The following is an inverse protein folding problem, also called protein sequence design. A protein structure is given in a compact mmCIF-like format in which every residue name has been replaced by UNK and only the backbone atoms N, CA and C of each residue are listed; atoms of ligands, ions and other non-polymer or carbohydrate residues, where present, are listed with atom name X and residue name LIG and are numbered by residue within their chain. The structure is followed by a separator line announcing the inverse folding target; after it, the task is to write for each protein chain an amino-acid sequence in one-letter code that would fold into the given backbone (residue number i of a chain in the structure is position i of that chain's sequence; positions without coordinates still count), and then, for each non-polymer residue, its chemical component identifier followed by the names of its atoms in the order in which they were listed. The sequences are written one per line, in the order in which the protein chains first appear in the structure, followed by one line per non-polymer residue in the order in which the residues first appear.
data_IF_597882628844
#
_entry.id   IF_597882628844
#
_cell.length_a   1.000
_cell.length_b   1.000
_cell.length_c   1.000
_cell.angle_alpha   90.00
_cell.angle_beta   90.00
_cell.angle_gamma   90.00
#
_symmetry.space_group_name_H-M   'P 1'
#
loop_
_entity.id
_entity.type
_entity.pdbx_description
1 polymer ?
#
# COMPACT_ATOMS: atom_id res chain seq x y z
N UNK A 1 -14.91 33.12 16.19
CA UNK A 1 -15.14 31.32 16.90
C UNK A 1 -15.66 31.05 16.58
N UNK A 2 -17.32 30.99 15.64
CA UNK A 2 -18.46 30.15 15.40
C UNK A 2 -17.86 29.18 14.50
N UNK A 3 -17.11 30.14 13.67
CA UNK A 3 -16.97 29.29 12.57
C UNK A 3 -15.85 28.03 12.62
N UNK A 4 -15.18 27.84 13.63
CA UNK A 4 -14.17 27.09 13.92
C UNK A 4 -15.03 25.66 14.89
N UNK A 5 -15.91 25.69 15.58
CA UNK A 5 -17.01 24.94 15.68
C UNK A 5 -17.52 24.57 14.96
N UNK A 6 -18.16 25.02 13.82
CA UNK A 6 -18.97 25.04 12.63
C UNK A 6 -18.06 23.54 11.56
N UNK A 7 -16.88 23.41 11.87
CA UNK A 7 -15.69 23.28 10.72
C UNK A 7 -15.19 22.10 11.10
N UNK A 8 -15.29 21.96 12.87
CA UNK A 8 -14.56 20.69 13.61
C UNK A 8 -15.33 19.50 13.41
N UNK A 9 -16.09 19.01 13.31
CA UNK A 9 -16.84 17.83 12.75
C UNK A 9 -16.48 17.40 11.61
N UNK A 10 -16.19 18.41 10.73
CA UNK A 10 -15.85 17.96 9.08
C UNK A 10 -14.16 17.46 9.23
N UNK A 11 -13.04 18.30 10.37
CA UNK A 11 -12.01 17.89 10.05
C UNK A 11 -11.72 17.08 11.42
N UNK A 12 -13.02 16.60 11.74
CA UNK A 12 -12.35 15.25 12.35
C UNK A 12 -12.51 13.85 12.06
N UNK A 13 -13.87 14.33 11.24
CA UNK A 13 -14.10 12.76 10.12
C UNK A 13 -12.92 12.57 9.04
N UNK A 14 -12.58 13.49 8.69
CA UNK A 14 -11.61 13.53 7.40
C UNK A 14 -9.89 13.16 8.43
N UNK A 15 -9.86 13.61 9.77
CA UNK A 15 -8.98 12.73 10.45
C UNK A 15 -9.02 11.15 10.26
N UNK A 16 -9.99 11.03 11.01
CA UNK A 16 -10.27 8.95 11.20
C UNK A 16 -10.06 8.92 9.79
N UNK A 17 -10.67 9.55 8.91
CA UNK A 17 -10.74 8.45 7.51
C UNK A 17 -9.31 8.36 7.48
N UNK A 18 -8.45 9.46 7.12
CA UNK A 18 -6.98 9.34 7.18
C UNK A 18 -6.36 8.49 8.07
N UNK A 19 -6.75 8.73 9.03
CA UNK A 19 -6.07 7.28 9.69
C UNK A 19 -6.29 5.71 10.03
N UNK A 20 -8.05 5.54 9.51
CA UNK A 20 -8.58 4.27 9.27
C UNK A 20 -8.44 3.54 7.86
N UNK A 21 -8.36 4.43 6.89
CA UNK A 21 -7.96 3.97 5.62
C UNK A 21 -6.76 4.59 4.72
N UNK A 22 -6.37 6.02 4.76
CA UNK A 22 -5.47 5.97 4.01
C UNK A 22 -4.15 5.61 4.87
N UNK A 23 -4.41 5.76 5.72
CA UNK A 23 -2.37 5.10 6.68
C UNK A 23 -2.34 3.41 5.99
N UNK A 24 -3.21 2.74 6.86
CA UNK A 24 -3.51 1.35 6.25
C UNK A 24 -3.35 0.94 4.69
N UNK A 25 -3.95 1.47 3.97
CA UNK A 25 -3.56 1.45 2.56
C UNK A 25 -2.45 1.85 1.79
N UNK A 26 -2.06 3.02 2.39
CA UNK A 26 -0.39 3.21 1.91
C UNK A 26 0.58 2.18 3.00
N UNK A 27 0.24 1.73 3.71
CA UNK A 27 1.51 0.61 4.71
C UNK A 27 1.21 -0.50 3.95
N UNK A 28 -0.38 -0.98 3.25
CA UNK A 28 -0.11 -2.14 2.63
C UNK A 28 0.95 -1.78 1.07
N UNK A 29 0.79 -0.71 0.70
CA UNK A 29 1.03 -0.58 -0.82
C UNK A 29 2.78 -0.70 -0.55
N UNK A 30 2.97 -0.03 0.44
CA UNK A 30 4.61 0.27 0.48
C UNK A 30 5.00 -1.05 0.63
N UNK A 31 4.62 -1.89 1.74
CA UNK A 31 5.01 -3.37 2.01
C UNK A 31 4.99 -4.01 0.56
N UNK A 32 3.73 -3.95 -0.31
CA UNK A 32 3.65 -4.69 -1.21
C UNK A 32 4.79 -4.39 -2.29
N UNK A 33 5.14 -2.81 -2.27
CA UNK A 33 6.62 -2.65 -3.10
C UNK A 33 7.46 -3.50 -2.77
N UNK A 34 7.92 -3.04 -1.51
CA UNK A 34 8.87 -3.11 -0.71
C UNK A 34 9.04 -4.82 -0.77
N UNK A 35 8.04 -5.97 -0.94
CA UNK A 35 8.06 -7.19 -1.47
C UNK A 35 8.33 -7.65 -2.61
N UNK A 36 7.65 -6.45 -3.77
CA UNK A 36 8.54 -7.08 -5.14
C UNK A 36 9.74 -6.94 -5.17
N UNK A 37 10.44 -5.55 -4.48
CA UNK A 37 11.64 -5.16 -4.56
C UNK A 37 12.59 -6.11 -4.39
N UNK A 38 12.76 -6.60 -2.88
CA UNK A 38 13.48 -7.84 -2.19
C UNK A 38 13.23 -8.89 -3.01
N UNK A 39 12.67 -9.30 -4.41
CA UNK A 39 12.49 -10.43 -5.09
C UNK A 39 13.74 -10.50 -5.42
N UNK A 40 14.49 -11.60 -5.63
CA UNK A 40 15.46 -12.02 -7.04
C UNK A 40 15.72 -13.14 -7.06
N UNK A 41 16.45 -12.95 -8.10
CA UNK A 41 16.83 -14.48 -9.06
C UNK A 41 16.94 -15.55 -8.28
N UNK A 42 16.02 -17.00 -8.86
CA UNK A 42 15.68 -18.14 -7.87
C UNK A 42 14.88 -18.06 -7.13
N UNK A 43 13.99 -16.89 -6.84
CA UNK A 43 13.03 -17.16 -5.97
C UNK A 43 11.61 -17.56 -6.88
N UNK A 44 10.92 -18.48 -6.05
CA UNK A 44 10.13 -19.00 -6.21
C UNK A 44 9.12 -18.73 -5.56
N UNK A 45 8.32 -17.96 -6.21
CA UNK A 45 6.92 -17.20 -6.12
C UNK A 45 5.75 -17.93 -6.79
N UNK A 46 3.93 -17.33 -6.00
CA UNK A 46 2.96 -17.60 -6.28
C UNK A 46 2.52 -16.49 -7.25
N UNK A 47 2.21 -16.49 -8.16
CA UNK A 47 1.05 -15.22 -9.05
C UNK A 47 0.08 -15.16 -8.48
N UNK A 48 -0.39 -13.99 -8.86
CA UNK A 48 -2.36 -13.29 -8.82
C UNK A 48 -2.76 -14.79 -9.42
N UNK A 49 -2.67 -15.07 -9.92
CA UNK A 49 -3.05 -16.31 -10.94
C UNK A 49 -3.09 -17.85 -10.40
N UNK A 50 -2.29 -17.67 -9.35
CA UNK A 50 -1.82 -19.38 -8.51
C UNK A 50 -0.83 -20.14 -9.59
N UNK A 51 -0.15 -19.29 -10.22
CA UNK A 51 0.91 -20.32 -10.65
C UNK A 51 2.30 -20.46 -9.93
N UNK A 52 3.03 -21.53 -9.42
CA UNK A 52 4.01 -21.02 -8.81
C UNK A 52 5.49 -21.27 -10.00
N UNK A 53 6.23 -20.00 -9.89
CA UNK A 53 7.06 -19.61 -10.51
C UNK A 53 8.14 -19.25 -10.13
N UNK A 54 9.41 -19.33 -10.94
CA UNK A 54 10.99 -19.31 -10.44
C UNK A 54 10.99 -18.10 -11.17
N UNK A 55 11.77 -17.08 -10.58
CA UNK A 55 12.52 -15.92 -11.00
C UNK A 55 13.82 -16.06 -11.91
N UNK A 56 13.08 -15.58 -13.08
CA UNK A 56 14.72 -16.19 -14.01
C UNK A 56 15.38 -14.72 -14.24
N UNK A 57 15.12 -14.29 -14.11
CA UNK A 57 15.60 -12.18 -14.53
C UNK A 57 14.91 -11.29 -13.34
N UNK A 58 15.00 -10.48 -12.96
CA UNK A 58 14.47 -9.01 -12.49
C UNK A 58 14.46 -7.61 -13.44
N UNK A 59 13.83 -7.54 -14.11
CA UNK A 59 13.89 -6.26 -14.79
C UNK A 59 12.71 -4.96 -14.59
N UNK A 60 13.70 -3.62 -13.94
CA UNK A 60 12.96 -3.12 -13.48
C UNK A 60 12.15 -2.04 -14.43
N UNK A 61 12.38 -2.38 -15.63
CA UNK A 61 11.52 -1.29 -16.81
C UNK A 61 11.38 -2.05 -18.18
N UNK A 62 9.91 -1.88 -18.34
CA UNK A 62 9.58 -2.27 -19.77
C UNK A 62 10.04 -1.33 -20.70
#
# INVERSE_FOLDING_TARGET
MEIVTQILPFVFLIAIMYFVIIRPQNQQAKKHKEMIEALTRGDKIITTGGLIVEIKKVEDTY
#
